data_IF_683127602447
#
_entry.id   IF_683127602447
#
_cell.length_a   1.000
_cell.length_b   1.000
_cell.length_c   1.000
_cell.angle_alpha   90.00
_cell.angle_beta   90.00
_cell.angle_gamma   90.00
#
_symmetry.space_group_name_H-M   'P 1'
#
loop_
_entity.id
_entity.type
_entity.pdbx_description
1 polymer ?
#
# COMPACT_ATOMS: atom_id res chain seq x y z
N UNK A 1 30.82 -77.24 -21.36
CA UNK A 1 30.34 -75.85 -21.20
C UNK A 1 29.39 -75.60 -20.95
N UNK A 2 28.58 -75.59 -19.48
CA UNK A 2 27.16 -75.84 -19.45
C UNK A 2 26.77 -74.11 -19.62
N UNK A 3 25.37 -74.00 -20.14
CA UNK A 3 24.73 -72.85 -20.00
C UNK A 3 23.57 -73.55 -19.63
N UNK A 4 23.38 -73.64 -18.63
CA UNK A 4 21.67 -73.36 -18.18
C UNK A 4 20.98 -72.00 -18.33
N UNK A 5 19.86 -71.77 -18.86
CA UNK A 5 19.46 -70.58 -18.74
C UNK A 5 17.84 -71.38 -18.22
N UNK A 6 17.57 -71.05 -17.10
CA UNK A 6 16.54 -70.99 -16.54
C UNK A 6 15.29 -70.42 -16.45
N UNK A 7 14.55 -69.99 -17.92
CA UNK A 7 13.74 -69.03 -17.80
C UNK A 7 12.76 -69.73 -17.06
N UNK A 8 12.38 -68.90 -15.43
CA UNK A 8 10.89 -69.46 -15.09
C UNK A 8 10.09 -68.70 -15.80
N UNK A 9 9.22 -69.11 -16.59
CA UNK A 9 7.68 -68.90 -17.17
C UNK A 9 6.91 -68.95 -16.27
N UNK A 10 6.77 -67.36 -15.76
CA UNK A 10 5.60 -66.86 -14.61
C UNK A 10 4.53 -67.07 -15.71
N UNK A 11 3.78 -67.75 -15.13
CA UNK A 11 2.12 -68.07 -15.64
C UNK A 11 1.19 -67.14 -15.78
N UNK A 12 0.78 -67.60 -17.43
CA UNK A 12 -0.27 -66.13 -17.70
C UNK A 12 -1.17 -65.57 -16.95
N UNK A 13 -1.37 -66.30 -15.72
CA UNK A 13 -2.11 -65.71 -14.93
C UNK A 13 -1.79 -64.40 -14.00
N UNK A 14 -0.49 -64.40 -13.85
CA UNK A 14 0.50 -63.19 -12.83
C UNK A 14 0.55 -62.17 -14.17
N UNK A 15 0.71 -61.90 -14.86
CA UNK A 15 0.68 -61.14 -15.74
C UNK A 15 -0.33 -60.45 -15.96
N UNK A 16 -1.78 -60.83 -16.08
CA UNK A 16 -2.78 -60.54 -16.10
C UNK A 16 -3.38 -59.77 -14.71
N UNK A 17 -2.78 -60.07 -13.47
CA UNK A 17 -3.11 -59.62 -12.26
C UNK A 17 -2.19 -58.03 -11.89
N UNK A 18 -0.90 -58.59 -12.61
CA UNK A 18 -0.18 -57.12 -12.25
C UNK A 18 -0.70 -56.07 -13.30
N UNK A 19 -1.20 -56.26 -14.59
CA UNK A 19 -1.99 -55.45 -15.29
C UNK A 19 -2.90 -55.01 -15.21
N UNK A 20 -3.78 -55.89 -14.15
CA UNK A 20 -4.45 -55.29 -13.26
C UNK A 20 -4.63 -54.42 -12.47
N UNK A 21 -3.34 -54.65 -11.61
CA UNK A 21 -3.09 -54.00 -10.47
C UNK A 21 -2.73 -52.70 -11.10
N UNK A 22 -2.05 -52.65 -12.10
CA UNK A 22 -1.53 -51.31 -12.46
C UNK A 22 -2.81 -50.53 -12.82
N UNK A 23 -3.96 -50.85 -13.44
CA UNK A 23 -4.84 -50.20 -14.03
C UNK A 23 -5.34 -49.54 -13.07
N UNK A 24 -5.64 -50.19 -11.86
CA UNK A 24 -6.38 -49.59 -10.61
C UNK A 24 -5.45 -48.59 -10.11
N UNK A 25 -4.25 -48.84 -10.04
CA UNK A 25 -3.55 -47.86 -9.04
C UNK A 25 -3.26 -46.74 -10.16
N UNK A 26 -3.30 -46.59 -11.49
CA UNK A 26 -3.28 -45.60 -12.68
C UNK A 26 -5.26 -44.62 -12.04
N UNK A 27 -6.10 -45.79 -12.27
CA UNK A 27 -7.38 -44.97 -11.92
C UNK A 27 -7.50 -44.27 -10.73
N UNK A 28 -6.87 -44.85 -9.64
CA UNK A 28 -7.21 -43.89 -8.40
C UNK A 28 -6.21 -43.04 -7.74
N UNK A 29 -4.83 -42.85 -8.78
CA UNK A 29 -4.08 -42.15 -8.84
C UNK A 29 -4.76 -40.36 -9.68
N UNK A 30 -5.70 -41.17 -10.87
CA UNK A 30 -6.13 -39.79 -11.12
C UNK A 30 -7.45 -39.56 -10.74
N UNK A 31 -8.54 -40.42 -10.54
CA UNK A 31 -9.65 -40.24 -9.31
C UNK A 31 -9.02 -38.98 -8.24
N UNK A 32 -7.58 -39.29 -7.36
CA UNK A 32 -6.94 -38.38 -6.28
C UNK A 32 -6.88 -37.23 -7.18
N UNK A 33 -6.30 -36.96 -8.25
CA UNK A 33 -5.98 -35.85 -9.20
C UNK A 33 -6.95 -34.90 -9.27
N UNK A 34 -8.14 -35.54 -9.59
CA UNK A 34 -9.68 -35.08 -10.06
C UNK A 34 -10.29 -34.51 -8.46
N UNK A 35 -10.38 -35.30 -7.92
CA UNK A 35 -10.60 -34.76 -6.01
C UNK A 35 -9.61 -33.42 -5.79
N UNK A 36 -8.60 -33.76 -6.05
CA UNK A 36 -7.68 -32.31 -5.81
C UNK A 36 -7.80 -31.56 -6.67
N UNK A 37 -7.77 -31.52 -7.98
CA UNK A 37 -8.04 -29.74 -8.88
C UNK A 37 -9.98 -29.76 -8.62
N UNK A 38 -11.07 -30.59 -8.11
CA UNK A 38 -12.05 -30.27 -7.58
C UNK A 38 -11.77 -28.72 -6.31
N UNK A 39 -11.44 -29.71 -5.35
CA UNK A 39 -11.09 -28.46 -4.21
C UNK A 39 -10.29 -27.78 -3.81
N UNK A 40 -9.42 -27.62 -5.39
CA UNK A 40 -8.72 -26.41 -5.78
C UNK A 40 -9.72 -25.22 -6.14
N UNK A 41 -10.18 -25.73 -7.02
CA UNK A 41 -11.57 -24.99 -7.95
C UNK A 41 -12.70 -24.70 -6.84
N UNK A 42 -13.13 -24.93 -6.33
CA UNK A 42 -14.04 -25.30 -4.76
C UNK A 42 -13.45 -23.76 -3.88
N UNK A 43 -11.72 -24.23 -3.57
CA UNK A 43 -11.37 -23.42 -3.00
C UNK A 43 -11.19 -21.70 -3.72
N UNK A 44 -11.26 -21.82 -4.86
CA UNK A 44 -10.81 -21.14 -5.71
C UNK A 44 -12.02 -20.52 -6.09
N UNK A 45 -13.32 -20.62 -6.14
CA UNK A 45 -14.45 -20.67 -5.55
C UNK A 45 -14.95 -19.58 -4.82
N UNK A 46 -14.32 -20.32 -3.48
CA UNK A 46 -14.67 -19.47 -2.14
C UNK A 46 -14.01 -18.31 -2.16
N UNK A 47 -12.70 -18.45 -2.32
CA UNK A 47 -11.99 -16.82 -2.57
C UNK A 47 -12.52 -15.79 -3.42
N UNK A 48 -13.17 -16.37 -4.54
CA UNK A 48 -13.63 -15.31 -5.58
C UNK A 48 -15.07 -14.57 -4.99
N UNK A 49 -15.91 -15.53 -3.93
CA UNK A 49 -16.57 -14.87 -3.15
C UNK A 49 -16.92 -14.26 -2.21
N UNK A 50 -15.75 -14.34 -1.54
CA UNK A 50 -15.07 -13.37 -0.41
C UNK A 50 -15.09 -12.09 -1.35
N UNK A 51 -13.52 -12.06 -2.24
CA UNK A 51 -13.74 -11.01 -3.15
C UNK A 51 -14.23 -10.28 -3.24
N UNK A 52 -15.29 -10.85 -3.78
CA UNK A 52 -16.63 -10.05 -4.22
C UNK A 52 -17.84 -9.24 -2.83
N UNK A 53 -17.77 -10.17 -1.94
CA UNK A 53 -18.14 -9.72 -0.97
C UNK A 53 -17.39 -8.65 -0.69
N UNK A 54 -16.14 -8.13 -0.55
CA UNK A 54 -15.13 -7.41 0.24
C UNK A 54 -15.24 -6.16 -0.42
N UNK A 55 -15.78 -6.17 -2.16
CA UNK A 55 -15.59 -4.79 -3.09
C UNK A 55 -17.21 -4.77 -2.77
N UNK A 56 -18.40 -5.31 -2.52
CA UNK A 56 -19.51 -4.84 -2.39
C UNK A 56 -19.72 -4.17 -0.88
N UNK A 57 -19.24 -4.94 -0.07
CA UNK A 57 -18.77 -3.88 1.21
C UNK A 57 -17.88 -2.40 1.55
N UNK A 58 -16.80 -2.54 0.36
CA UNK A 58 -16.32 -1.19 0.48
C UNK A 58 -16.97 -0.58 -0.42
N UNK A 59 -17.49 -0.72 -1.36
CA UNK A 59 -18.53 0.58 -2.15
C UNK A 59 -19.65 1.06 -0.86
N UNK A 60 -20.15 -0.21 -0.22
CA UNK A 60 -21.55 0.37 0.53
C UNK A 60 -20.64 1.17 2.08
N UNK A 61 -19.51 0.87 2.09
CA UNK A 61 -19.08 1.65 3.10
C UNK A 61 -18.86 2.87 3.03
N UNK A 62 -17.93 3.15 1.42
CA UNK A 62 -17.52 4.25 1.35
C UNK A 62 -18.52 5.25 0.58
N UNK A 63 -18.46 6.24 1.22
CA UNK A 63 -19.29 7.45 1.59
C UNK A 63 -19.73 8.35 -0.03
N UNK A 64 -20.16 8.78 0.03
CA UNK A 64 -20.04 9.73 -1.12
C UNK A 64 -19.31 10.77 -1.23
N UNK A 65 -18.64 11.31 0.27
CA UNK A 65 -17.82 12.48 0.77
C UNK A 65 -16.48 11.60 0.72
N UNK A 66 -16.42 10.34 0.89
CA UNK A 66 -15.65 9.75 0.25
C UNK A 66 -14.27 9.43 -0.90
N UNK A 67 -15.35 9.23 -1.92
CA UNK A 67 -15.35 9.36 -2.96
C UNK A 67 -15.17 10.43 -4.18
N UNK A 68 -15.12 11.69 -3.36
CA UNK A 68 -14.93 13.26 -3.74
C UNK A 68 -13.93 13.40 -3.03
N UNK A 69 -13.02 12.76 -2.03
CA UNK A 69 -12.45 13.32 -1.05
C UNK A 69 -10.84 12.92 -2.43
N UNK A 70 -11.12 11.35 -2.21
CA UNK A 70 -10.04 10.21 -3.06
C UNK A 70 -10.34 11.12 -4.12
N UNK A 71 -10.48 11.19 -4.76
CA UNK A 71 -10.61 11.68 -6.61
C UNK A 71 -10.39 13.46 -6.47
N UNK A 72 -10.64 14.11 -5.56
CA UNK A 72 -9.73 15.46 -5.05
C UNK A 72 -8.46 15.42 -5.22
N UNK A 73 -8.18 14.52 -4.04
CA UNK A 73 -6.78 13.80 -3.34
C UNK A 73 -6.02 13.34 -4.65
N UNK A 74 -6.75 12.56 -5.33
CA UNK A 74 -5.24 11.87 -6.39
C UNK A 74 -5.23 13.09 -7.24
N UNK A 75 -6.10 14.06 -7.89
CA UNK A 75 -5.56 15.32 -9.06
C UNK A 75 -4.85 15.95 -8.03
N UNK A 76 -4.96 16.41 -6.79
CA UNK A 76 -3.91 17.55 -6.33
C UNK A 76 -2.76 16.97 -5.97
N UNK A 77 -2.33 15.46 -5.66
CA UNK A 77 -1.15 14.96 -5.63
C UNK A 77 -0.56 14.92 -6.85
N UNK A 78 -1.45 14.63 -8.59
CA UNK A 78 -0.84 14.33 -8.83
C UNK A 78 -0.38 15.86 -9.75
N UNK A 79 -1.45 16.89 -9.60
CA UNK A 79 -0.82 18.29 -10.16
C UNK A 79 0.42 18.46 -9.29
N UNK A 80 0.51 18.06 -7.78
CA UNK A 80 1.96 18.77 -7.30
C UNK A 80 2.94 17.75 -8.13
N UNK A 81 2.94 16.36 -8.52
CA UNK A 81 3.81 15.70 -8.73
C UNK A 81 3.88 16.28 -10.37
N UNK A 82 3.60 16.31 -11.09
CA UNK A 82 4.05 17.28 -12.36
C UNK A 82 4.35 19.00 -12.33
N UNK A 83 4.15 19.82 -11.01
CA UNK A 83 4.59 21.00 -10.62
C UNK A 83 5.98 20.36 -10.01
N UNK A 84 6.21 19.04 -9.96
CA UNK A 84 7.46 19.02 -8.76
C UNK A 84 8.61 19.72 -9.82
N UNK A 85 9.95 20.45 -9.06
CA UNK A 85 11.17 20.84 -10.20
C UNK A 85 12.14 20.23 -8.94
N UNK A 86 12.34 19.77 -7.74
CA UNK A 86 13.01 19.01 -7.14
C UNK A 86 12.44 17.85 -6.37
N UNK A 87 13.50 16.81 -6.01
CA UNK A 87 12.75 15.45 -5.28
C UNK A 87 14.15 15.67 -5.01
N UNK A 88 14.14 15.68 -3.15
CA UNK A 88 15.16 15.16 -2.05
C UNK A 88 14.93 13.74 -1.65
N UNK A 89 16.02 12.50 -2.21
CA UNK A 89 15.93 10.97 -1.53
C UNK A 89 16.25 11.47 0.10
N UNK A 90 15.63 10.41 0.97
CA UNK A 90 15.71 11.17 2.66
C UNK A 90 16.09 9.50 3.00
N UNK A 91 16.75 9.63 3.80
CA UNK A 91 17.42 7.67 4.65
C UNK A 91 15.90 7.71 5.44
N UNK A 92 15.34 6.69 5.97
CA UNK A 92 14.41 6.51 7.08
C UNK A 92 14.76 6.74 8.22
N UNK A 93 16.12 7.13 8.44
CA UNK A 93 16.60 7.35 9.37
C UNK A 93 15.99 8.87 10.04
N UNK A 94 15.93 9.51 8.67
CA UNK A 94 16.46 11.45 8.89
C UNK A 94 14.98 11.70 8.35
N UNK A 95 13.74 11.17 8.94
CA UNK A 95 12.47 11.16 8.58
C UNK A 95 12.01 11.00 10.06
N UNK A 96 11.96 12.12 10.65
CA UNK A 96 11.60 12.56 12.16
C UNK A 96 11.15 13.71 12.22
N UNK A 97 10.79 14.22 13.28
CA UNK A 97 9.70 15.06 13.99
C UNK A 97 10.56 16.92 13.76
N UNK A 98 12.02 16.56 13.59
CA UNK A 98 13.15 17.78 13.36
C UNK A 98 12.46 18.03 11.91
N UNK A 99 12.62 17.24 10.89
CA UNK A 99 12.66 17.23 9.63
C UNK A 99 11.06 17.67 8.74
N UNK A 100 10.18 17.06 9.83
CA UNK A 100 8.67 17.25 9.62
C UNK A 100 8.16 18.93 10.08
N UNK A 101 8.89 19.60 11.03
CA UNK A 101 8.97 20.61 11.37
C UNK A 101 9.66 21.47 10.55
N UNK A 102 10.88 21.07 9.76
CA UNK A 102 11.13 21.73 8.78
C UNK A 102 10.30 22.02 7.27
N UNK A 103 9.66 20.71 7.17
CA UNK A 103 8.81 21.16 5.75
C UNK A 103 7.43 21.67 6.46
N UNK A 104 6.63 21.74 7.48
CA UNK A 104 5.75 22.65 8.32
C UNK A 104 6.63 23.89 8.16
N UNK A 105 7.53 24.49 8.60
CA UNK A 105 7.99 25.89 8.46
C UNK A 105 7.75 25.98 6.85
N UNK A 106 8.37 25.60 6.16
CA UNK A 106 8.27 26.09 4.80
C UNK A 106 7.13 26.10 4.58
N UNK A 107 6.25 25.27 4.18
CA UNK A 107 4.87 25.63 3.84
C UNK A 107 4.05 26.67 3.96
N UNK A 108 4.20 27.14 5.13
CA UNK A 108 3.33 28.03 6.09
C UNK A 108 4.26 29.28 5.56
N UNK A 109 5.53 29.39 5.12
CA UNK A 109 6.32 30.66 4.62
C UNK A 109 5.70 30.74 3.15
N UNK A 110 5.62 29.76 2.66
CA UNK A 110 5.26 29.96 1.57
C UNK A 110 3.82 30.08 1.20
N UNK A 111 3.23 29.80 2.01
CA UNK A 111 1.54 30.29 1.82
C UNK A 111 1.26 31.16 2.64
N UNK A 112 2.09 31.82 3.17
CA UNK A 112 2.20 33.15 3.53
C UNK A 112 2.31 34.32 2.60
N UNK A 113 3.87 34.11 2.00
CA UNK A 113 4.27 34.71 1.02
C UNK A 113 2.94 34.73 -0.66
N UNK A 114 2.78 33.57 -0.60
CA UNK A 114 1.63 33.27 -1.94
C UNK A 114 0.54 34.46 -1.47
N UNK A 115 0.29 34.39 -0.17
CA UNK A 115 -1.02 35.51 0.31
C UNK A 115 -1.03 37.00 0.18
N UNK A 116 0.32 37.13 -0.35
CA UNK A 116 1.03 38.97 0.30
C UNK A 116 1.27 38.71 -1.71
N UNK A 117 1.97 38.22 -2.34
CA UNK A 117 1.76 38.40 -3.80
C UNK A 117 0.94 38.58 -4.31
N UNK A 118 -0.73 37.96 -3.95
CA UNK A 118 -1.71 37.60 -4.14
C UNK A 118 -2.88 38.88 -3.82
N UNK A 119 -2.25 39.58 -2.73
CA UNK A 119 -2.87 41.50 -2.30
C UNK A 119 -1.93 42.27 -3.30
N UNK A 120 -0.54 41.96 -3.80
CA UNK A 120 -0.13 43.01 -4.17
C UNK A 120 -0.08 43.42 -5.94
N UNK A 121 -0.70 42.10 -6.80
CA UNK A 121 -1.12 41.91 -7.94
C UNK A 121 0.78 42.31 -8.75
N UNK A 122 1.60 41.66 -8.12
CA UNK A 122 3.08 41.81 -8.65
C UNK A 122 3.24 40.51 -9.64
N UNK A 123 3.62 40.53 -10.36
CA UNK A 123 3.97 39.30 -11.64
C UNK A 123 4.82 38.68 -10.82
N UNK A 124 4.88 36.95 -10.91
CA UNK A 124 5.89 36.39 -10.09
C UNK A 124 6.89 35.70 -11.15
N UNK A 125 7.89 36.18 -10.33
CA UNK A 125 9.18 35.76 -11.13
C UNK A 125 8.95 34.12 -11.13
N UNK A 126 9.49 33.23 -12.24
CA UNK A 126 9.00 32.03 -12.23
C UNK A 126 10.08 30.75 -11.05
N UNK A 127 11.44 31.83 -10.85
CA UNK A 127 12.13 30.94 -9.82
C UNK A 127 12.00 30.61 -8.17
N UNK A 128 11.24 31.14 -7.59
CA UNK A 128 10.63 31.00 -6.42
C UNK A 128 9.51 29.93 -6.23
N UNK A 129 8.89 29.20 -7.28
CA UNK A 129 7.99 28.21 -7.54
C UNK A 129 8.88 27.24 -6.86
N UNK A 130 10.01 27.07 -6.72
CA UNK A 130 10.10 24.88 -6.44
C UNK A 130 9.55 24.66 -5.45
N UNK A 131 8.55 23.41 -5.90
CA UNK A 131 8.25 22.69 -5.87
C UNK A 131 9.34 21.47 -5.39
N UNK A 132 10.00 21.47 -4.22
CA UNK A 132 10.69 20.38 -3.75
C UNK A 132 9.55 19.48 -3.08
N UNK A 133 9.74 17.91 -3.31
CA UNK A 133 9.49 16.78 -2.90
C UNK A 133 10.02 16.04 -2.15
N UNK A 134 10.12 15.48 -0.75
CA UNK A 134 10.74 14.52 -0.16
C UNK A 134 10.45 13.08 -0.56
N UNK A 135 11.07 12.12 -0.88
CA UNK A 135 11.29 10.62 -1.21
C UNK A 135 11.73 10.28 -0.24
N UNK A 136 11.08 8.76 0.21
CA UNK A 136 11.62 8.26 1.59
C UNK A 136 10.76 6.58 1.15
N UNK A 137 11.90 6.00 0.91
CA UNK A 137 11.23 4.76 0.19
C UNK A 137 10.34 4.93 -0.49
N UNK A 138 8.61 3.77 -0.12
CA UNK A 138 7.67 4.01 -0.68
C UNK A 138 6.77 5.66 0.02
N UNK A 139 7.25 6.47 0.22
CA UNK A 139 6.53 7.91 0.78
C UNK A 139 6.94 8.68 -0.25
N UNK A 140 5.98 9.92 -0.29
CA UNK A 140 6.74 10.60 -0.90
C UNK A 140 5.80 11.89 -0.82
N UNK A 141 6.61 13.02 0.06
CA UNK A 141 6.20 14.09 0.57
C UNK A 141 6.06 15.24 0.17
N UNK A 142 4.90 15.91 -0.34
CA UNK A 142 4.52 17.27 -0.96
C UNK A 142 4.44 18.48 -0.31
N UNK A 143 4.76 19.55 -0.70
CA UNK A 143 4.35 20.84 0.13
C UNK A 143 3.08 21.12 -0.99
N UNK A 144 1.83 21.18 -0.05
CA UNK A 144 0.60 21.54 -0.80
C UNK A 144 0.52 22.86 -0.58
N UNK A 145 -0.30 23.33 -1.22
CA UNK A 145 -1.20 24.99 -1.25
C UNK A 145 -1.73 25.24 -0.23
N UNK A 146 -1.37 26.25 0.46
CA UNK A 146 -2.32 26.33 1.88
C UNK A 146 -1.85 25.98 2.94
N UNK A 147 -0.36 25.55 3.16
CA UNK A 147 -0.26 25.76 4.78
C UNK A 147 -0.31 24.00 4.92
N UNK A 148 -0.60 23.11 3.34
CA UNK A 148 -0.59 21.53 3.91
C UNK A 148 0.64 20.74 3.42
N UNK A 149 1.11 20.06 3.79
CA UNK A 149 2.03 19.03 3.70
C UNK A 149 1.12 17.57 3.46
N UNK A 150 1.57 17.09 2.30
CA UNK A 150 0.99 16.01 1.67
C UNK A 150 1.66 14.92 1.50
N UNK A 151 1.41 13.40 2.07
CA UNK A 151 1.97 12.49 2.04
C UNK A 151 1.15 11.46 0.94
N UNK A 152 1.96 10.79 0.13
CA UNK A 152 1.76 9.77 -0.74
C UNK A 152 2.43 8.81 -0.27
N UNK A 153 1.56 7.27 0.04
CA UNK A 153 2.29 6.20 -0.21
C UNK A 153 1.81 5.04 -0.86
N UNK A 154 2.81 4.43 -0.75
CA UNK A 154 2.62 3.61 -2.06
C UNK A 154 2.44 1.75 -1.36
N UNK A 155 1.63 1.07 -1.47
CA UNK A 155 1.93 -0.38 -1.20
C UNK A 155 2.32 -1.29 -2.03
N UNK A 156 3.59 -1.98 -1.71
CA UNK A 156 4.37 -3.31 -2.94
C UNK A 156 3.57 -4.78 -1.94
N UNK A 157 3.37 -5.65 -2.69
CA UNK A 157 3.03 -6.87 -2.74
C UNK A 157 3.58 -8.29 -3.65
N UNK A 158 4.57 -8.59 -3.03
CA UNK A 158 5.19 -9.58 -3.85
C UNK A 158 6.80 -8.58 -4.71
N UNK A 159 6.87 -7.50 -4.56
CA UNK A 159 8.03 -6.28 -5.22
C UNK A 159 6.62 -5.55 -6.45
N UNK A 160 5.24 -5.98 -6.29
CA UNK A 160 4.48 -4.75 -7.44
C UNK A 160 3.76 -4.25 -6.61
N UNK A 161 3.57 -2.89 -6.85
CA UNK A 161 3.03 -1.65 -6.45
C UNK A 161 1.45 -1.71 -6.73
N UNK A 162 0.81 -2.00 -5.96
CA UNK A 162 -0.97 -2.04 -5.10
C UNK A 162 -1.78 -1.02 -5.00
N UNK A 163 -2.17 -0.11 -4.05
CA UNK A 163 -2.60 0.77 -3.84
C UNK A 163 -2.00 1.92 -3.74
N UNK A 164 -2.03 3.34 -3.91
CA UNK A 164 -1.69 4.42 -3.61
C UNK A 164 -2.87 5.45 -2.33
N UNK A 165 -2.29 5.34 -1.84
CA UNK A 165 -2.88 6.16 -0.37
C UNK A 165 -2.39 7.53 -0.11
N UNK A 166 -3.20 8.19 -0.06
CA UNK A 166 -3.14 10.26 0.41
C UNK A 166 -3.53 10.40 1.90
N UNK A 167 -2.74 10.76 2.54
CA UNK A 167 -2.96 11.47 3.60
C UNK A 167 -2.31 13.15 3.53
N UNK A 168 -2.91 14.02 4.20
CA UNK A 168 -2.98 15.16 3.75
C UNK A 168 -3.12 16.02 5.91
N UNK A 169 -2.01 16.63 5.67
CA UNK A 169 -1.65 17.11 7.15
C UNK A 169 -2.00 18.68 6.95
N UNK A 170 -2.11 19.12 8.10
CA UNK A 170 -2.53 20.65 7.92
C UNK A 170 -2.34 21.32 9.73
N UNK A 171 -1.70 22.51 9.86
CA UNK A 171 -1.76 23.49 11.30
C UNK A 171 -1.69 24.60 11.34
N UNK A 172 -2.88 25.16 11.86
CA UNK A 172 -3.07 26.42 11.35
C UNK A 172 -1.84 28.06 11.84
N UNK A 173 -1.40 27.00 12.94
CA UNK A 173 -0.07 27.68 13.03
C UNK A 173 1.70 27.12 12.80
N UNK A 174 2.57 27.79 13.15
CA UNK A 174 3.69 26.63 12.91
C UNK A 174 3.79 26.43 14.70
N UNK A 175 3.23 26.97 15.44
CA UNK A 175 3.16 26.42 17.11
C UNK A 175 1.67 26.02 17.63
N UNK A 176 1.17 25.69 16.57
CA UNK A 176 -0.08 24.61 16.99
C UNK A 176 0.11 22.95 16.72
N UNK A 177 -0.31 21.64 17.02
CA UNK A 177 -0.36 21.15 16.87
C UNK A 177 -0.85 20.47 15.01
N UNK A 178 0.10 19.91 14.36
CA UNK A 178 -0.42 19.10 12.86
C UNK A 178 -1.47 18.18 13.29
N UNK A 179 -2.63 18.41 12.40
CA UNK A 179 -3.28 17.37 12.06
C UNK A 179 -3.93 16.73 10.89
N UNK A 180 -4.39 15.32 10.97
CA UNK A 180 -4.65 15.26 9.91
C UNK A 180 -6.31 15.30 9.25
N UNK A 181 -6.12 15.95 7.74
CA UNK A 181 -7.59 16.84 7.58
C UNK A 181 -8.58 16.07 6.50
N UNK A 182 -7.32 15.52 5.37
CA UNK A 182 -7.75 14.28 4.79
C UNK A 182 -6.98 13.25 4.07
N UNK A 183 -7.45 12.48 4.07
CA UNK A 183 -7.24 11.10 3.15
C UNK A 183 -7.97 9.67 2.95
N UNK A 184 -7.50 9.25 2.35
CA UNK A 184 -8.20 7.87 1.51
C UNK A 184 -7.21 6.72 2.24
N UNK A 185 -6.73 6.61 3.19
CA UNK A 185 -6.70 5.56 4.24
C UNK A 185 -7.14 4.76 4.43
N UNK A 186 -7.01 2.82 4.63
CA UNK A 186 -8.15 2.38 5.00
C UNK A 186 -8.92 2.87 6.28
N UNK A 187 -9.76 2.18 6.61
CA UNK A 187 -10.84 2.68 7.90
C UNK A 187 -10.43 1.72 9.19
N UNK A 188 -9.94 0.21 8.74
CA UNK A 188 -9.16 -0.14 9.68
C UNK A 188 -7.99 0.69 10.39
N UNK A 189 -7.31 1.59 9.55
CA UNK A 189 -6.12 1.92 10.44
C UNK A 189 -6.83 3.28 11.60
N UNK A 190 -6.04 3.05 12.96
CA UNK A 190 -6.64 4.24 13.81
C UNK A 190 -6.15 5.14 13.42
N UNK A 191 -6.09 5.97 13.07
CA UNK A 191 -5.74 7.55 12.46
C UNK A 191 -5.89 8.20 13.18
N UNK A 192 -6.72 8.51 14.08
CA UNK A 192 -7.01 9.80 15.45
C UNK A 192 -6.13 9.20 16.77
N UNK A 193 -6.07 7.91 16.53
CA UNK A 193 -5.17 7.37 17.64
C UNK A 193 -3.56 7.73 17.66
N UNK A 194 -3.15 7.35 16.17
CA UNK A 194 -2.24 8.10 15.55
C UNK A 194 -1.55 9.12 15.57
N UNK A 195 -2.38 10.08 15.21
CA UNK A 195 -2.35 11.28 15.63
C UNK A 195 -2.17 11.79 16.57
N UNK A 196 -3.24 11.15 17.44
CA UNK A 196 -2.99 12.03 18.72
C UNK A 196 -1.41 11.45 19.28
N UNK A 197 -0.67 10.23 19.13
CA UNK A 197 0.42 9.60 19.64
C UNK A 197 1.73 10.65 18.90
N UNK A 198 1.83 10.83 17.58
CA UNK A 198 2.45 10.74 16.49
C UNK A 198 2.97 12.16 16.19
N UNK A 199 1.72 13.24 16.07
CA UNK A 199 1.79 14.16 15.94
C UNK A 199 1.44 15.33 16.84
N UNK A 200 1.19 15.16 18.32
CA UNK A 200 1.15 16.10 19.40
C UNK A 200 2.64 16.00 20.27
N UNK A 201 3.58 16.02 19.36
CA UNK A 201 4.65 16.09 20.63
C UNK A 201 4.97 15.06 21.47
N UNK A 202 6.57 14.28 21.07
CA UNK A 202 7.28 13.32 21.93
C UNK A 202 6.69 12.49 22.15
N UNK A 203 5.95 11.08 21.18
CA UNK A 203 5.70 9.64 21.15
C UNK A 203 6.80 8.83 20.58
N UNK A 204 7.94 8.42 22.13
CA UNK A 204 8.71 7.54 21.22
C UNK A 204 7.88 6.27 21.76
N UNK A 205 7.51 5.61 20.61
CA UNK A 205 6.35 4.33 20.86
C UNK A 205 7.28 3.07 20.54
N UNK A 206 7.22 2.05 21.17
CA UNK A 206 8.02 0.94 20.42
C UNK A 206 6.83 -0.14 19.65
N UNK A 207 7.64 -0.58 18.50
CA UNK A 207 6.05 -1.02 17.71
C UNK A 207 5.72 -2.58 17.71
N UNK A 208 4.15 -2.59 17.75
CA UNK A 208 3.77 -3.96 18.07
C UNK A 208 3.82 -4.29 16.36
N UNK A 209 4.31 -5.64 16.14
CA UNK A 209 3.64 -6.14 14.43
C UNK A 209 2.48 -6.13 14.47
N UNK A 210 2.09 -5.18 13.43
CA UNK A 210 -0.04 -5.05 12.94
C UNK A 210 -0.07 -3.71 12.35
N UNK A 211 -1.63 -3.08 12.10
CA UNK A 211 -2.01 -2.44 10.99
C UNK A 211 -1.43 -1.27 11.62
N UNK A 212 -1.29 -1.39 13.32
CA UNK A 212 -0.56 0.39 14.33
C UNK A 212 0.49 0.10 13.52
N UNK A 213 1.20 -0.48 12.84
CA UNK A 213 2.84 -0.46 12.65
C UNK A 213 2.99 0.34 11.23
N UNK A 214 1.42 -0.04 10.47
CA UNK A 214 1.56 0.86 9.33
C UNK A 214 1.10 2.00 9.25
N UNK A 215 0.12 2.25 10.17
CA UNK A 215 -0.44 4.19 10.35
C UNK A 215 0.85 5.10 10.78
N UNK A 216 1.71 4.05 11.51
CA UNK A 216 3.24 4.66 12.46
C UNK A 216 4.08 5.34 11.53
N UNK A 217 3.82 4.23 10.65
CA UNK A 217 5.22 4.64 9.54
C UNK A 217 4.89 5.12 8.78
N UNK A 218 3.48 5.65 8.36
CA UNK A 218 2.88 6.82 7.99
C UNK A 218 3.25 7.84 7.94
N UNK A 219 3.25 8.27 9.36
CA UNK A 219 3.52 9.44 9.65
C UNK A 219 5.04 9.66 10.29
N UNK A 220 5.99 8.14 10.46
CA UNK A 220 7.21 7.74 10.84
C UNK A 220 8.27 7.08 10.08
#
# INVERSE_FOLDING_TARGET
>A
MDLSVTLALSSPTEHGEQLRRRQHSLSELTYAREEDATKLETTRSRLLNVLKRHEDLKERLSRDSDKLIFERLQKEFEAARVAQTEEISIDDEQWNDGLLATIREKVHIEAERKAMVNLANIPTDSQFQSRTTYRIRNKVIYCLDGARIGIQYETFFAGEPCEIYHCVLESKSFLEKMTVTEHTLPFFLPIREVETDHLSSNAIVKFPHGPLAFSVQLFK
#
